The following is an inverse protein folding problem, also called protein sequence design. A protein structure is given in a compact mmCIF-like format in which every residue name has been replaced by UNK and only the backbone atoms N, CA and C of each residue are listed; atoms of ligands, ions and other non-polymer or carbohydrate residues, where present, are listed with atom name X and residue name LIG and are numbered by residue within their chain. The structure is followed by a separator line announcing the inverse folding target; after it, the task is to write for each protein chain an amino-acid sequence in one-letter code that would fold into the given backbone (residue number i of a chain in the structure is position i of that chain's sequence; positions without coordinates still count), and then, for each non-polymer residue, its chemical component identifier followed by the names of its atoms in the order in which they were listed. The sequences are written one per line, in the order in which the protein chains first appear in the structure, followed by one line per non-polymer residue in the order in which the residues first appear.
data_IF_660403244863
#
_entry.id   IF_660403244863
#
_cell.length_a   1.000
_cell.length_b   1.000
_cell.length_c   1.000
_cell.angle_alpha   90.00
_cell.angle_beta   90.00
_cell.angle_gamma   90.00
#
_symmetry.space_group_name_H-M   'P 1'
#
loop_
_entity.id
_entity.type
_entity.pdbx_description
1 polymer ?
#
# COMPACT_ATOMS: atom_id res chain seq x y z
N UNK A 1 -8.54 -1.92 10.32
CA UNK A 1 -7.40 -1.37 11.39
C UNK A 1 -6.73 -1.44 11.34
N UNK A 2 -6.14 0.05 10.77
CA UNK A 2 -4.59 0.41 10.78
C UNK A 2 -3.77 0.84 11.49
N UNK A 3 -2.97 0.43 12.00
CA UNK A 3 -1.80 1.42 12.89
C UNK A 3 -2.40 1.19 14.11
N UNK A 4 -2.88 0.68 14.54
CA UNK A 4 -3.65 1.06 16.05
C UNK A 4 -2.49 0.14 16.97
N UNK A 5 -1.51 1.02 17.63
CA UNK A 5 -0.54 0.36 18.18
C UNK A 5 -1.42 -0.35 19.50
N UNK A 6 -0.29 -1.46 19.58
CA UNK A 6 -0.61 -2.84 20.11
C UNK A 6 -1.95 -3.64 19.66
N UNK A 7 -2.90 -3.41 18.73
CA UNK A 7 -4.10 -4.33 18.44
C UNK A 7 -3.16 -5.56 17.31
N UNK A 8 -2.17 -5.73 16.77
CA UNK A 8 -1.69 -6.81 16.06
C UNK A 8 -1.26 -7.48 17.31
N UNK A 9 -0.58 -7.42 18.37
CA UNK A 9 0.23 -8.10 19.43
C UNK A 9 -1.23 -8.57 20.16
N UNK A 10 -2.53 -7.56 20.41
CA UNK A 10 -3.51 -8.17 21.12
C UNK A 10 -4.04 -9.56 20.17
N UNK A 11 -4.35 -9.17 18.78
CA UNK A 11 -4.91 -10.42 18.51
C UNK A 11 -4.04 -11.58 18.21
N UNK A 12 -2.69 -11.90 18.32
CA UNK A 12 -1.68 -12.77 18.22
C UNK A 12 -1.83 -13.49 19.55
N UNK A 13 -2.00 -12.97 20.78
CA UNK A 13 -2.45 -13.25 22.35
C UNK A 13 -3.71 -14.20 21.93
N UNK A 14 -4.73 -13.70 21.45
CA UNK A 14 -5.63 -14.73 21.47
C UNK A 14 -6.16 -15.76 19.92
N UNK A 15 -5.51 -15.13 19.58
CA UNK A 15 -5.57 -15.90 18.13
C UNK A 15 -4.27 -16.22 17.10
N UNK A 16 -3.88 -16.82 17.88
CA UNK A 16 -1.95 -16.73 17.32
C UNK A 16 -2.41 -17.37 16.05
N UNK A 17 -2.77 -18.00 15.39
CA UNK A 17 -2.72 -18.45 14.21
C UNK A 17 -3.44 -17.85 13.10
N UNK A 18 -4.10 -16.33 13.55
CA UNK A 18 -4.30 -15.63 12.27
C UNK A 18 -3.65 -14.66 11.91
N UNK A 19 -3.13 -15.16 10.55
CA UNK A 19 -2.84 -13.72 9.08
C UNK A 19 -3.51 -12.53 9.68
N UNK A 20 -2.27 -11.75 10.29
CA UNK A 20 -3.26 -10.44 10.15
C UNK A 20 -2.40 -9.59 8.81
N UNK A 21 -2.92 -9.15 8.33
CA UNK A 21 -3.22 -8.22 6.86
C UNK A 21 -3.53 -6.09 7.13
N UNK A 22 -2.84 -5.87 6.46
CA UNK A 22 -2.73 -4.61 6.29
C UNK A 22 -4.01 -4.04 5.05
N UNK A 23 -5.31 -3.17 5.71
CA UNK A 23 -6.13 -3.38 4.36
C UNK A 23 -5.38 -2.45 3.48
N UNK A 24 -5.84 -2.97 2.62
CA UNK A 24 -5.37 -2.54 0.81
C UNK A 24 -6.05 -1.10 0.79
N UNK A 25 -7.43 -1.00 1.42
CA UNK A 25 -8.45 0.35 0.68
C UNK A 25 -7.89 1.32 1.66
N UNK A 26 -7.47 1.15 2.96
CA UNK A 26 -6.82 2.05 3.62
C UNK A 26 -4.87 2.77 3.37
N UNK A 27 -4.51 1.74 3.06
CA UNK A 27 -3.66 2.13 2.19
C UNK A 27 -3.16 2.80 0.72
N UNK A 28 -4.58 2.10 0.41
CA UNK A 28 -4.64 3.18 -1.42
C UNK A 28 -5.21 4.92 -0.47
N UNK A 29 -6.11 4.66 0.65
CA UNK A 29 -6.51 6.27 0.77
C UNK A 29 -5.81 6.93 1.43
N UNK A 30 -4.52 5.95 2.51
CA UNK A 30 -2.99 6.80 2.88
C UNK A 30 -2.53 7.27 1.89
N UNK A 31 -2.21 6.56 0.53
CA UNK A 31 -1.10 7.50 -0.32
C UNK A 31 -1.76 8.53 -1.39
N UNK A 32 -3.21 8.49 -1.58
CA UNK A 32 -3.72 9.19 -2.62
C UNK A 32 -4.06 10.71 -1.88
N UNK A 33 -3.74 10.78 -0.55
CA UNK A 33 -3.76 12.20 0.21
C UNK A 33 -2.27 13.21 -0.28
N UNK A 34 -1.32 12.17 -0.72
CA UNK A 34 -0.39 13.42 -0.91
C UNK A 34 0.06 13.40 -2.19
N UNK A 35 -1.41 13.04 -3.09
CA UNK A 35 -1.61 13.15 -4.79
C UNK A 35 -2.32 14.18 -5.08
N UNK A 36 -1.56 15.44 -6.20
CA UNK A 36 -2.38 16.22 -6.46
C UNK A 36 -3.66 15.34 -7.21
N UNK A 37 -4.87 16.66 -6.93
CA UNK A 37 -5.91 15.69 -8.25
C UNK A 37 -5.48 15.67 -9.72
N UNK A 38 -4.79 16.40 -10.15
CA UNK A 38 -4.37 16.53 -11.89
C UNK A 38 -3.73 14.92 -11.88
N UNK A 39 -3.16 14.30 -11.08
CA UNK A 39 -2.55 12.87 -10.96
C UNK A 39 -3.13 12.05 -10.93
N UNK A 40 -4.14 12.13 -9.88
CA UNK A 40 -4.67 11.50 -9.02
C UNK A 40 -5.25 10.01 -9.75
N UNK A 41 -6.45 10.82 -11.09
CA UNK A 41 -6.44 9.64 -12.29
C UNK A 41 -5.76 8.16 -12.14
N UNK A 42 -4.34 8.79 -12.97
CA UNK A 42 -3.08 8.14 -13.23
C UNK A 42 -2.29 7.49 -12.45
N UNK A 43 -2.08 8.37 -11.07
CA UNK A 43 -2.02 7.43 -9.84
C UNK A 43 -2.67 6.30 -9.72
N UNK A 44 -3.79 6.22 -9.38
CA UNK A 44 -4.67 5.28 -9.17
C UNK A 44 -4.95 4.06 -9.97
N UNK A 45 -4.51 4.90 -11.13
CA UNK A 45 -5.06 3.55 -12.71
C UNK A 45 -3.65 2.40 -11.85
N UNK A 46 -2.18 3.12 -12.08
CA UNK A 46 -0.88 2.88 -12.36
C UNK A 46 -0.96 1.72 -10.96
N UNK A 47 -1.81 2.09 -9.89
CA UNK A 47 -1.98 1.59 -8.34
C UNK A 47 -2.48 0.38 -8.61
N UNK A 48 -3.48 0.22 -9.33
CA UNK A 48 -4.36 -0.67 -9.89
C UNK A 48 -3.58 -1.92 -9.87
N UNK A 49 -2.57 -1.96 -11.07
CA UNK A 49 -1.73 -2.89 -11.31
C UNK A 49 -1.11 -3.79 -10.54
N UNK A 50 -0.85 -3.33 -8.85
CA UNK A 50 0.26 -3.64 -8.14
C UNK A 50 -0.91 -4.61 -7.38
N UNK A 51 -2.57 -4.04 -6.96
CA UNK A 51 -3.39 -4.99 -6.21
C UNK A 51 -4.10 -6.06 -7.50
N UNK A 52 -3.75 -6.08 -8.34
CA UNK A 52 -4.52 -6.81 -9.62
C UNK A 52 -3.27 -7.62 -9.76
N UNK A 53 -2.26 -7.86 -9.49
CA UNK A 53 -1.43 -8.51 -9.70
C UNK A 53 -1.95 -10.60 -9.64
N UNK A 54 -1.65 -10.96 -10.70
CA UNK A 54 -1.69 -12.73 -10.17
C UNK A 54 -1.08 -13.18 -9.30
N UNK A 55 0.30 -12.90 -9.44
CA UNK A 55 1.61 -13.18 -8.44
C UNK A 55 1.82 -12.17 -7.09
N UNK A 56 2.32 -12.43 -6.36
CA UNK A 56 3.32 -11.81 -5.48
C UNK A 56 4.88 -10.94 -6.50
N UNK A 57 5.37 -11.97 -7.35
CA UNK A 57 6.64 -11.20 -7.95
C UNK A 57 6.05 -10.02 -9.05
N UNK A 58 4.52 -10.54 -9.58
CA UNK A 58 4.27 -9.39 -10.52
C UNK A 58 3.83 -8.15 -10.05
N UNK A 59 3.30 -8.62 -8.68
CA UNK A 59 2.81 -7.21 -7.88
C UNK A 59 4.01 -6.35 -7.31
N UNK A 60 5.44 -7.18 -6.81
CA UNK A 60 6.71 -7.14 -6.40
C UNK A 60 6.94 -6.01 -7.40
N UNK A 61 6.96 -6.48 -8.97
CA UNK A 61 7.62 -6.17 -10.18
C UNK A 61 6.82 -4.27 -10.71
N UNK A 62 5.36 -4.49 -10.29
CA UNK A 62 4.61 -3.67 -10.75
C UNK A 62 5.02 -2.07 -10.15
N UNK A 63 4.78 -2.89 -8.52
CA UNK A 63 5.44 -1.76 -7.76
C UNK A 63 6.93 -1.00 -7.50
N UNK A 64 7.84 -1.50 -8.14
CA UNK A 64 8.98 -1.15 -8.79
C UNK A 64 8.90 -0.36 -9.67
N UNK A 65 8.16 -0.05 -10.80
CA UNK A 65 7.56 0.72 -12.12
C UNK A 65 6.89 1.64 -11.59
N UNK A 66 5.77 1.58 -10.27
CA UNK A 66 5.29 2.56 -9.98
C UNK A 66 6.18 3.23 -9.12
N UNK A 67 6.93 2.92 -8.12
CA UNK A 67 7.68 3.42 -7.27
C UNK A 67 8.67 4.44 -8.28
N UNK A 68 9.49 3.68 -9.39
CA UNK A 68 10.21 4.41 -10.68
C UNK A 68 9.63 6.13 -11.16
N UNK A 69 8.28 5.73 -11.52
CA UNK A 69 7.14 7.08 -11.97
C UNK A 69 7.26 8.20 -10.88
N UNK A 70 6.56 7.89 -9.55
CA UNK A 70 6.45 8.51 -8.99
C UNK A 70 6.82 9.30 -8.02
N UNK A 71 8.08 8.43 -7.32
CA UNK A 71 9.02 8.83 -5.70
C UNK A 71 9.33 9.88 -6.12
N UNK A 72 9.97 10.81 -7.51
CA UNK A 72 10.42 12.02 -7.52
C UNK A 72 9.04 12.83 -6.99
N UNK A 73 7.66 12.74 -6.97
CA UNK A 73 6.84 13.66 -6.87
C UNK A 73 5.93 13.19 -5.93
N UNK A 74 5.94 11.98 -5.63
CA UNK A 74 5.19 11.53 -3.92
C UNK A 74 5.97 10.66 -3.37
N UNK A 75 7.19 10.73 -2.64
CA UNK A 75 7.98 10.67 -1.72
C UNK A 75 7.26 9.49 -0.57
N UNK A 76 6.65 10.25 -0.24
CA UNK A 76 5.44 9.97 1.13
C UNK A 76 4.95 8.96 0.72
N UNK A 77 4.19 8.81 -0.61
CA UNK A 77 3.10 7.99 -1.08
C UNK A 77 3.97 6.52 -0.95
N UNK A 78 5.07 6.67 -2.01
CA UNK A 78 6.00 6.01 -1.90
C UNK A 78 6.45 5.14 -0.63
N UNK A 79 6.88 5.56 0.32
CA UNK A 79 7.69 5.22 1.36
C UNK A 79 6.45 4.73 1.91
N UNK A 80 5.30 4.42 1.90
CA UNK A 80 4.30 4.07 2.44
C UNK A 80 3.50 2.23 2.25
N UNK A 81 4.37 2.39 0.99
CA UNK A 81 4.53 1.24 0.65
C UNK A 81 5.59 0.08 0.90
N UNK A 82 6.67 0.62 0.79
CA UNK A 82 8.10 0.07 1.41
C UNK A 82 8.00 -0.38 2.99
N UNK A 83 7.53 0.65 3.28
CA UNK A 83 7.70 0.09 4.63
C UNK A 83 6.63 -0.34 5.38
N UNK A 84 5.64 -0.86 5.08
CA UNK A 84 4.23 -1.72 5.24
C UNK A 84 4.14 -3.49 4.75
#
# INVERSE_FOLDING_TARGET
MDNLKGFSEAIQAIYPDTEIQKCIVHQIRNSTRFVSYKDLKEFTADLKEIYKATTEELALSNLDVFEEKWIKKYPAAIASWRNN
#
